data_IF_636436758306
#
_entry.id   IF_636436758306
#
_cell.length_a   1.000
_cell.length_b   1.000
_cell.length_c   1.000
_cell.angle_alpha   90.00
_cell.angle_beta   90.00
_cell.angle_gamma   90.00
#
_symmetry.space_group_name_H-M   'P 1'
#
loop_
_entity.id
_entity.type
_entity.pdbx_description
1 polymer ?
#
# COMPACT_ATOMS: atom_id res chain seq x y z
N UNK A 1 -9.35 -2.76 -34.22
CA UNK A 1 -9.09 -2.02 -32.62
C UNK A 1 -9.70 -1.02 -32.57
N UNK A 2 -10.23 -0.68 -31.13
CA UNK A 2 -10.69 0.57 -31.02
C UNK A 2 -9.59 1.40 -29.84
N UNK A 3 -9.32 2.33 -30.38
CA UNK A 3 -8.67 2.87 -29.45
C UNK A 3 -9.13 3.53 -27.99
N UNK A 4 -9.05 2.73 -26.70
CA UNK A 4 -9.45 2.90 -25.52
C UNK A 4 -8.38 4.75 -25.36
N UNK A 5 -9.07 6.06 -25.77
CA UNK A 5 -9.19 6.87 -25.23
C UNK A 5 -9.41 6.69 -24.03
N UNK A 6 -8.41 6.59 -22.52
CA UNK A 6 -8.85 5.63 -21.00
C UNK A 6 -9.79 7.50 -20.46
N UNK A 7 -11.28 6.96 -20.96
CA UNK A 7 -12.18 8.15 -21.11
C UNK A 7 -11.74 8.41 -19.35
N UNK A 8 -11.55 9.72 -19.02
CA UNK A 8 -11.14 10.10 -18.18
C UNK A 8 -12.69 10.48 -17.22
N UNK A 9 -13.08 9.26 -16.29
CA UNK A 9 -14.08 9.06 -15.28
C UNK A 9 -14.12 10.18 -14.42
N UNK A 10 -14.75 11.14 -15.66
CA UNK A 10 -15.33 12.55 -14.71
C UNK A 10 -16.09 12.48 -13.58
N UNK A 11 -17.00 11.91 -13.44
CA UNK A 11 -18.20 11.11 -12.70
C UNK A 11 -18.64 10.46 -12.69
N UNK A 12 -18.73 9.20 -11.65
CA UNK A 12 -19.37 7.83 -10.85
C UNK A 12 -20.34 8.21 -10.17
N UNK A 13 -21.16 7.31 -10.27
CA UNK A 13 -22.22 7.10 -9.33
C UNK A 13 -22.23 5.49 -8.46
N UNK A 14 -21.84 5.49 -7.24
CA UNK A 14 -21.24 4.04 -6.66
C UNK A 14 -22.67 3.75 -5.62
N UNK A 15 -23.36 2.89 -5.92
CA UNK A 15 -24.39 2.27 -4.23
C UNK A 15 -23.21 1.33 -3.40
N UNK A 16 -23.47 1.62 -2.38
CA UNK A 16 -22.58 0.69 -1.42
C UNK A 16 -22.89 -0.27 -0.86
N UNK A 17 -22.87 -0.84 -0.14
CA UNK A 17 -23.87 -1.93 0.94
C UNK A 17 -24.82 -0.98 2.04
N UNK A 18 -24.70 0.15 2.08
CA UNK A 18 -25.73 0.69 3.04
C UNK A 18 -27.27 1.10 1.73
N UNK A 19 -26.76 0.88 0.87
CA UNK A 19 -27.94 1.02 -0.45
C UNK A 19 -27.98 2.63 -0.56
N UNK A 20 -26.73 3.40 -0.31
CA UNK A 20 -26.75 5.26 -0.98
C UNK A 20 -25.92 5.24 -1.94
N UNK A 21 -26.51 5.88 -2.78
CA UNK A 21 -25.71 6.25 -4.01
C UNK A 21 -24.82 7.45 -3.55
N UNK A 22 -23.67 7.18 -4.17
CA UNK A 22 -22.40 8.19 -3.39
C UNK A 22 -22.09 8.47 -5.12
N UNK A 23 -22.20 9.68 -5.13
CA UNK A 23 -21.65 10.62 -6.52
C UNK A 23 -20.09 11.33 -6.33
N UNK A 24 -18.83 10.37 -7.10
CA UNK A 24 -17.63 10.47 -7.25
C UNK A 24 -16.81 11.36 -8.26
N UNK A 25 -16.73 12.41 -8.18
CA UNK A 25 -15.74 12.90 -9.52
C UNK A 25 -14.03 12.66 -9.59
N UNK A 26 -13.53 12.76 -10.57
CA UNK A 26 -12.44 12.31 -10.64
C UNK A 26 -11.49 12.73 -10.03
N UNK A 27 -11.63 14.52 -9.33
CA UNK A 27 -10.49 15.48 -8.38
C UNK A 27 -11.13 14.90 -7.18
N UNK A 28 -12.14 13.92 -6.26
CA UNK A 28 -12.56 13.26 -5.00
C UNK A 28 -11.74 12.26 -4.93
N UNK A 29 -10.98 11.45 -5.68
CA UNK A 29 -10.60 10.17 -5.85
C UNK A 29 -9.11 10.90 -5.05
N UNK A 30 -8.02 12.03 -5.12
CA UNK A 30 -7.65 12.02 -4.22
C UNK A 30 -7.52 12.66 -2.62
N UNK A 31 -8.91 12.24 -2.64
CA UNK A 31 -9.51 12.65 -1.10
C UNK A 31 -9.89 12.16 -0.99
N UNK A 32 -9.88 10.45 -1.36
CA UNK A 32 -10.68 8.98 -0.48
C UNK A 32 -9.53 8.39 0.15
N UNK A 33 -10.32 8.16 1.79
CA UNK A 33 -9.59 7.60 2.55
C UNK A 33 -8.91 6.26 1.98
N UNK A 34 -8.25 5.63 2.34
CA UNK A 34 -7.71 3.98 2.49
C UNK A 34 -9.13 2.78 2.32
N UNK A 35 -9.59 3.65 3.57
CA UNK A 35 -11.12 2.72 3.76
C UNK A 35 -11.86 2.69 2.40
N UNK A 36 -12.40 3.66 2.25
CA UNK A 36 -13.28 4.36 1.00
C UNK A 36 -12.80 3.38 -0.26
N UNK A 37 -11.30 3.83 -0.67
CA UNK A 37 -10.93 2.89 -1.36
C UNK A 37 -10.99 1.06 -1.71
N UNK A 38 -10.44 1.00 -0.34
CA UNK A 38 -11.02 -0.51 -0.27
C UNK A 38 -12.46 -1.37 -0.33
N UNK A 39 -12.92 -0.69 0.52
CA UNK A 39 -14.27 -0.75 0.05
C UNK A 39 -15.13 -0.87 -1.57
N UNK A 40 -14.90 0.15 -2.19
CA UNK A 40 -15.17 0.53 -3.51
C UNK A 40 -14.59 -1.12 -3.89
N UNK A 41 -13.33 -1.15 -3.42
CA UNK A 41 -12.34 -2.37 -4.61
C UNK A 41 -13.53 -3.66 -3.94
N UNK A 42 -13.59 -3.81 -2.92
CA UNK A 42 -14.08 -5.03 -2.82
C UNK A 42 -15.88 -4.93 -3.24
N UNK A 43 -16.54 -3.75 -3.38
CA UNK A 43 -17.47 -3.82 -4.15
C UNK A 43 -17.63 -4.59 -5.43
N UNK A 44 -16.36 -3.79 -6.15
CA UNK A 44 -16.01 -4.28 -7.49
C UNK A 44 -16.07 -5.57 -7.90
N UNK A 45 -15.08 -6.41 -6.71
CA UNK A 45 -14.36 -7.19 -6.83
C UNK A 45 -15.64 -8.55 -6.46
N UNK A 46 -16.69 -8.33 -5.46
CA UNK A 46 -17.78 -8.81 -5.37
C UNK A 46 -19.07 -8.78 -6.50
N UNK A 47 -18.36 -8.10 -7.14
CA UNK A 47 -20.03 -7.73 -7.86
C UNK A 47 -20.89 -7.05 -7.91
N UNK A 48 -21.10 -6.04 -6.64
CA UNK A 48 -21.94 -5.79 -6.03
C UNK A 48 -22.64 -4.59 -6.85
N UNK A 49 -22.00 -3.61 -7.54
CA UNK A 49 -21.94 -2.51 -8.31
C UNK A 49 -22.95 -2.84 -9.38
N UNK A 50 -24.26 -3.83 -9.09
CA UNK A 50 -24.81 -3.22 -10.73
C UNK A 50 -25.70 -2.53 -10.86
N UNK A 51 -25.09 -1.34 -10.01
CA UNK A 51 -25.88 -0.40 -10.86
C UNK A 51 -25.19 0.48 -12.02
N UNK A 52 -23.84 0.01 -11.99
CA UNK A 52 -22.97 0.62 -12.97
C UNK A 52 -22.74 -0.52 -14.55
N UNK A 53 -22.64 0.28 -15.71
CA UNK A 53 -22.48 -0.49 -16.61
C UNK A 53 -20.94 -1.52 -16.58
N UNK A 54 -20.67 -2.22 -17.66
CA UNK A 54 -19.25 -3.30 -17.38
C UNK A 54 -17.86 -2.19 -17.87
N UNK A 55 -18.61 -1.03 -18.91
CA UNK A 55 -17.33 -0.06 -18.95
C UNK A 55 -17.03 1.05 -18.12
N UNK A 56 -18.31 1.24 -17.32
CA UNK A 56 -17.82 1.79 -15.96
C UNK A 56 -17.32 1.39 -14.90
N UNK A 57 -17.57 -0.18 -14.75
CA UNK A 57 -16.61 -0.42 -13.67
C UNK A 57 -15.30 -0.80 -13.84
N UNK A 58 -15.19 -1.07 -15.56
CA UNK A 58 -13.80 -0.80 -15.78
C UNK A 58 -13.23 0.01 -15.76
N UNK A 59 -13.71 1.48 -15.76
CA UNK A 59 -13.02 2.76 -15.95
C UNK A 59 -12.72 3.44 -13.82
N UNK A 60 -13.69 2.58 -12.98
CA UNK A 60 -13.85 2.96 -12.12
C UNK A 60 -12.55 1.81 -11.57
N UNK A 61 -11.97 0.58 -12.18
CA UNK A 61 -11.44 -0.18 -11.71
C UNK A 61 -9.54 0.41 -12.19
N UNK A 62 -9.91 0.74 -13.18
CA UNK A 62 -8.43 1.93 -13.44
C UNK A 62 -8.50 2.88 -12.77
N UNK A 63 -9.13 3.42 -12.39
CA UNK A 63 -9.12 4.82 -11.49
C UNK A 63 -8.61 4.45 -10.19
N UNK A 64 -9.60 3.20 -9.40
CA UNK A 64 -8.77 2.89 -8.15
C UNK A 64 -7.35 3.00 -8.18
N UNK A 65 -7.11 1.73 -8.96
CA UNK A 65 -5.97 1.20 -9.45
C UNK A 65 -4.68 2.17 -9.26
N UNK A 66 -5.05 2.68 -10.62
CA UNK A 66 -4.29 4.85 -10.05
C UNK A 66 -3.49 4.82 -9.20
N UNK A 67 -4.57 5.02 -8.52
CA UNK A 67 -5.09 6.06 -6.98
C UNK A 67 -4.43 5.41 -6.15
N UNK A 68 -4.61 3.69 -5.95
CA UNK A 68 -3.51 3.01 -4.78
C UNK A 68 -2.09 3.62 -4.78
N UNK A 69 -1.79 3.26 -6.29
CA UNK A 69 -0.34 3.33 -6.71
C UNK A 69 -0.03 4.87 -6.44
N UNK A 70 -0.51 6.18 -6.50
CA UNK A 70 -0.10 7.00 -6.25
C UNK A 70 0.06 7.04 -4.78
N UNK A 71 -1.22 6.57 -3.81
CA UNK A 71 -0.96 6.74 -2.30
C UNK A 71 0.43 6.01 -1.86
N UNK A 72 0.76 4.63 -2.40
CA UNK A 72 2.18 3.59 -2.08
C UNK A 72 2.94 4.55 -2.27
N UNK A 73 2.72 5.58 -3.67
CA UNK A 73 4.51 6.28 -4.36
C UNK A 73 4.51 7.62 -2.73
N UNK A 74 3.31 8.01 -2.51
CA UNK A 74 3.30 9.13 -1.62
C UNK A 74 4.12 8.92 -0.72
N UNK A 75 3.27 7.90 0.06
CA UNK A 75 4.27 7.12 1.71
C UNK A 75 5.35 6.48 1.51
N UNK A 76 5.85 6.10 0.16
CA UNK A 76 7.50 5.64 0.38
C UNK A 76 8.19 7.15 0.09
N UNK A 77 7.60 8.00 -0.91
CA UNK A 77 8.29 9.51 -0.54
C UNK A 77 8.76 10.05 0.65
N UNK A 78 7.45 9.86 1.27
CA UNK A 78 7.27 10.62 2.86
C UNK A 78 8.70 9.49 3.85
N UNK A 79 8.53 8.57 3.55
CA UNK A 79 9.01 7.35 4.64
C UNK A 79 10.63 7.96 4.24
N UNK A 80 10.82 7.79 3.04
CA UNK A 80 12.60 8.01 2.33
C UNK A 80 13.20 9.48 2.83
N UNK A 81 12.00 10.66 2.66
CA UNK A 81 12.08 11.88 3.34
C UNK A 81 12.86 11.93 4.52
N UNK A 82 12.10 11.09 5.81
CA UNK A 82 12.25 11.21 7.19
C UNK A 82 13.33 10.36 7.14
N UNK A 83 13.77 9.48 6.62
CA UNK A 83 15.17 9.02 6.39
C UNK A 83 16.23 9.83 5.93
N UNK A 84 16.21 10.12 4.92
CA UNK A 84 17.21 11.03 4.36
C UNK A 84 17.60 12.02 5.76
N UNK A 85 16.10 12.67 6.30
CA UNK A 85 16.65 13.82 7.51
C UNK A 85 16.91 13.12 8.92
N UNK A 86 16.36 11.83 9.32
CA UNK A 86 17.34 11.22 10.15
C UNK A 86 18.83 11.49 10.15
N UNK A 87 19.30 10.65 8.67
CA UNK A 87 21.09 10.74 8.71
C UNK A 87 21.75 12.51 9.51
N UNK A 88 21.17 13.27 8.46
CA UNK A 88 21.41 14.83 9.15
C UNK A 88 21.11 14.95 10.09
N UNK A 89 20.14 14.47 11.47
CA UNK A 89 20.07 15.03 12.31
C UNK A 89 21.26 14.22 13.58
N UNK A 90 21.86 14.98 14.07
CA UNK A 90 23.22 14.71 15.65
C UNK A 90 22.07 13.89 16.36
N UNK A 91 22.23 12.55 16.09
CA UNK A 91 21.68 11.60 17.11
C UNK A 91 22.23 11.04 18.88
N UNK A 92 21.45 11.82 19.30
CA UNK A 92 22.58 11.93 21.61
C UNK A 92 22.15 10.69 21.31
N UNK A 93 22.48 9.78 21.11
CA UNK A 93 22.69 8.15 21.10
C UNK A 93 23.46 8.03 22.64
N UNK A 94 22.30 8.00 23.84
CA UNK A 94 23.29 7.26 24.75
C UNK A 94 23.87 5.78 25.27
N UNK A 95 25.22 5.80 25.11
CA UNK A 95 25.59 4.61 24.93
C UNK A 95 24.81 3.54 25.53
N UNK A 96 24.66 2.39 24.87
CA UNK A 96 23.66 1.54 25.06
C UNK A 96 24.54 0.46 25.83
N UNK A 97 23.97 0.38 27.26
CA UNK A 97 24.89 -0.94 28.01
C UNK A 97 24.68 -2.30 27.81
N UNK A 98 25.69 -2.52 27.45
CA UNK A 98 26.28 -3.36 26.47
C UNK A 98 26.34 -4.76 27.46
N UNK A 99 26.41 -4.51 29.12
CA UNK A 99 26.71 -5.24 30.15
C UNK A 99 25.28 -4.81 30.99
N UNK A 100 24.71 -5.93 30.39
CA UNK A 100 23.91 -6.59 31.99
C UNK A 100 23.77 -7.39 32.55
N UNK A 101 24.49 -7.51 33.79
CA UNK A 101 24.67 -8.61 34.61
C UNK A 101 24.07 -9.53 34.95
N UNK A 102 22.92 -9.52 34.67
CA UNK A 102 21.54 -10.70 34.49
C UNK A 102 21.45 -11.34 33.40
N UNK A 103 22.25 -10.95 32.00
CA UNK A 103 22.40 -11.77 31.27
C UNK A 103 23.68 -12.47 30.97
N UNK A 104 23.30 -13.70 31.65
CA UNK A 104 24.36 -14.91 31.78
C UNK A 104 24.86 -15.01 30.28
N UNK A 105 25.81 -15.18 29.85
CA UNK A 105 27.03 -14.59 28.75
C UNK A 105 26.37 -16.04 27.93
N UNK A 106 25.49 -16.05 27.21
CA UNK A 106 25.40 -17.03 26.77
C UNK A 106 26.34 -17.63 25.49
N UNK A 107 27.03 -18.31 25.43
CA UNK A 107 27.85 -18.65 23.99
C UNK A 107 27.84 -17.84 22.65
N UNK A 108 29.17 -17.36 22.57
CA UNK A 108 28.67 -16.55 21.03
C UNK A 108 28.42 -18.12 20.16
N UNK A 109 27.68 -17.86 19.29
CA UNK A 109 26.88 -19.00 18.18
C UNK A 109 28.35 -18.94 17.19
N UNK A 110 28.59 -20.42 17.48
CA UNK A 110 30.10 -20.58 16.91
C UNK A 110 29.52 -20.71 15.50
N UNK A 111 29.95 -19.97 14.09
CA UNK A 111 29.66 -19.97 12.92
C UNK A 111 30.31 -21.56 12.60
N UNK A 112 29.43 -22.56 12.06
CA UNK A 112 29.30 -23.59 11.64
C UNK A 112 30.97 -23.75 10.96
N UNK A 113 31.63 -24.14 10.98
CA UNK A 113 32.87 -24.28 10.46
C UNK A 113 32.98 -24.87 9.11
N UNK A 114 31.77 -25.65 8.91
CA UNK A 114 31.52 -27.00 7.63
C UNK A 114 30.35 -26.63 7.47
N UNK A 115 30.12 -26.04 6.12
CA UNK A 115 28.59 -26.20 5.47
C UNK A 115 28.99 -27.75 5.02
N UNK A 116 28.11 -28.71 5.06
CA UNK A 116 27.93 -30.02 4.39
C UNK A 116 27.33 -29.53 2.89
N UNK A 117 28.28 -29.62 2.19
CA UNK A 117 27.13 -29.10 0.70
C UNK A 117 26.47 -30.54 0.62
N UNK A 118 24.96 -30.13 0.27
CA UNK A 118 24.14 -30.99 -0.47
C UNK A 118 24.09 -30.84 -1.53
N UNK A 119 24.67 -31.82 -2.21
CA UNK A 119 24.72 -31.98 -3.74
C UNK A 119 23.43 -32.71 -3.90
N UNK A 120 22.36 -31.79 -4.73
CA UNK A 120 21.42 -31.69 -5.35
C UNK A 120 21.57 -32.76 -6.65
N UNK A 121 21.68 -33.59 -6.61
CA UNK A 121 21.23 -34.88 -8.04
C UNK A 121 20.22 -34.70 -9.21
#
# INVERSE_FOLDING_TARGET
MRGYDHGNLEEIVVQRDDNVLYKFKKHDFPRLNLRDIKDMLLLLVQKKLSNLNVDDRYNLCVALRMFTKRIVILHRVEDLQLGVESYHKKLNITRPETTRSNISKLTPYTAYKNPVGINYQ
#
